data_IF_297903891488
#
_entry.id   IF_297903891488
#
_cell.length_a   1.000
_cell.length_b   1.000
_cell.length_c   1.000
_cell.angle_alpha   90.00
_cell.angle_beta   90.00
_cell.angle_gamma   90.00
#
_symmetry.space_group_name_H-M   'P 1'
#
loop_
_entity.id
_entity.type
_entity.pdbx_description
1 polymer ?
#
# COMPACT_ATOMS: atom_id res chain seq x y z
N UNK A 1 6.99 -0.89 -12.07
CA UNK A 1 6.14 -0.82 -11.70
C UNK A 1 7.04 -1.19 -9.66
N UNK A 2 6.76 -0.69 -8.97
CA UNK A 2 7.38 -0.59 -7.35
C UNK A 2 6.20 -0.84 -6.45
N UNK A 3 5.75 -2.11 -6.40
CA UNK A 3 5.21 -3.09 -5.26
C UNK A 3 5.21 -2.64 -3.68
N UNK A 4 4.98 -2.01 -3.10
CA UNK A 4 5.36 -1.58 -1.71
C UNK A 4 4.70 -2.37 -0.41
N UNK A 5 4.84 -3.17 0.17
CA UNK A 5 4.39 -4.08 1.12
C UNK A 5 4.15 -5.56 0.24
N UNK A 6 4.93 -5.60 -0.65
CA UNK A 6 4.89 -7.41 -1.70
C UNK A 6 4.58 -8.00 -0.92
N UNK A 7 4.65 -8.55 0.43
CA UNK A 7 4.47 -9.43 1.15
C UNK A 7 5.08 -11.06 0.35
N UNK A 8 3.95 -11.76 0.43
CA UNK A 8 3.84 -12.82 0.12
C UNK A 8 3.93 -13.15 -1.45
N UNK A 9 3.71 -11.55 -2.13
CA UNK A 9 3.39 -11.61 -3.60
C UNK A 9 2.00 -12.13 -3.74
N UNK A 10 0.95 -11.81 -3.27
CA UNK A 10 -0.59 -11.92 -3.54
C UNK A 10 -1.02 -11.13 -5.12
N UNK A 11 -0.62 -10.61 -5.15
CA UNK A 11 -0.74 -9.55 -6.29
C UNK A 11 0.32 -9.93 -7.40
N UNK A 12 1.32 -10.38 -7.34
CA UNK A 12 2.05 -11.16 -8.52
C UNK A 12 1.07 -11.82 -9.75
N UNK A 13 0.38 -12.53 -9.18
CA UNK A 13 -0.58 -13.14 -10.29
C UNK A 13 -1.51 -12.14 -11.58
N UNK A 14 -2.06 -10.82 -11.06
CA UNK A 14 -2.37 -9.75 -11.25
C UNK A 14 -1.68 -8.97 -12.59
N UNK A 15 -0.63 -9.23 -12.49
CA UNK A 15 -0.34 -8.40 -13.68
C UNK A 15 0.01 -8.97 -14.68
N UNK A 16 0.03 -7.90 -15.35
CA UNK A 16 -0.12 -7.88 -17.16
C UNK A 16 1.23 -7.72 -17.60
N UNK A 17 1.53 -9.13 -18.49
CA UNK A 17 3.09 -8.94 -18.85
C UNK A 17 2.94 -8.20 -19.71
N UNK A 18 2.36 -7.80 -20.95
CA UNK A 18 2.13 -7.23 -22.10
C UNK A 18 2.07 -5.86 -21.43
N UNK A 19 1.76 -5.54 -20.34
CA UNK A 19 1.91 -4.36 -20.04
C UNK A 19 2.87 -3.36 -19.06
N UNK A 20 3.52 -4.48 -17.74
CA UNK A 20 4.27 -4.47 -17.19
C UNK A 20 5.88 -5.29 -17.08
N UNK A 21 6.38 -4.53 -17.62
CA UNK A 21 7.60 -4.82 -17.99
C UNK A 21 8.99 -5.17 -16.86
N UNK A 22 8.75 -4.59 -15.74
CA UNK A 22 9.32 -5.00 -14.58
C UNK A 22 8.65 -4.82 -13.19
N UNK A 23 9.40 -5.92 -12.19
CA UNK A 23 8.00 -5.41 -11.00
C UNK A 23 9.25 -5.41 -10.19
N UNK A 24 9.43 -4.45 -9.28
CA UNK A 24 9.90 -4.21 -7.73
C UNK A 24 9.43 -4.28 -6.69
N UNK A 25 9.66 -5.60 -5.69
CA UNK A 25 8.84 -5.52 -4.51
C UNK A 25 9.98 -5.19 -3.07
N UNK A 26 9.09 -4.00 -2.89
CA UNK A 26 9.60 -3.88 -0.96
C UNK A 26 8.74 -4.22 -0.15
N UNK A 27 9.90 -4.98 0.70
CA UNK A 27 8.93 -5.37 2.00
C UNK A 27 9.97 -5.45 3.11
N UNK A 28 9.64 -5.18 4.22
CA UNK A 28 10.64 -4.94 5.59
C UNK A 28 11.04 -6.62 5.95
N UNK A 29 9.95 -7.49 5.73
CA UNK A 29 9.89 -9.04 6.13
C UNK A 29 10.89 -10.37 5.16
N UNK A 30 12.20 -10.68 5.33
CA UNK A 30 13.17 -11.66 4.95
C UNK A 30 11.77 -12.75 4.42
N UNK A 31 11.33 -12.94 5.32
CA UNK A 31 10.32 -14.14 5.32
C UNK A 31 9.18 -13.94 4.52
N UNK A 32 7.94 -12.88 4.09
CA UNK A 32 7.25 -12.85 3.18
C UNK A 32 7.97 -12.77 1.91
N UNK A 33 9.19 -11.89 1.70
CA UNK A 33 10.05 -11.84 0.41
C UNK A 33 10.33 -13.01 0.22
N UNK A 34 10.71 -14.23 0.78
CA UNK A 34 10.93 -15.73 0.17
C UNK A 34 10.21 -16.14 -0.08
N UNK A 35 8.56 -15.87 0.23
CA UNK A 35 7.57 -16.58 -0.41
C UNK A 35 7.56 -16.04 -1.48
N UNK A 36 7.16 -14.99 -1.54
CA UNK A 36 6.93 -13.79 -2.85
C UNK A 36 7.74 -13.92 -3.98
N UNK A 37 9.37 -14.41 -3.26
CA UNK A 37 10.37 -15.10 -4.68
C UNK A 37 9.50 -16.24 -5.54
N UNK A 38 9.41 -17.40 -4.16
CA UNK A 38 8.52 -18.37 -4.84
C UNK A 38 7.52 -18.77 -5.73
N UNK A 39 6.19 -17.57 -5.30
CA UNK A 39 5.48 -16.81 -5.99
C UNK A 39 5.78 -16.57 -7.46
N UNK A 40 6.57 -15.89 -7.70
CA UNK A 40 7.30 -14.94 -8.96
C UNK A 40 8.05 -16.23 -9.84
N UNK A 41 8.64 -16.67 -9.22
CA UNK A 41 9.32 -18.45 -10.15
C UNK A 41 8.20 -18.97 -10.57
N UNK A 42 7.19 -19.74 -9.71
CA UNK A 42 6.21 -20.11 -10.22
C UNK A 42 4.92 -19.60 -11.63
N UNK A 43 5.30 -18.26 -11.61
CA UNK A 43 4.44 -17.56 -12.67
C UNK A 43 5.01 -17.00 -13.77
N UNK A 44 6.54 -17.52 -13.76
CA UNK A 44 7.48 -17.00 -14.25
C UNK A 44 7.95 -15.44 -14.42
N UNK A 45 7.74 -14.53 -13.42
CA UNK A 45 7.89 -13.39 -13.47
C UNK A 45 9.21 -12.70 -12.84
N UNK A 46 10.03 -12.16 -13.23
CA UNK A 46 11.18 -11.27 -13.10
C UNK A 46 10.61 -10.09 -12.24
N UNK A 47 10.95 -10.59 -10.85
CA UNK A 47 10.26 -9.38 -9.60
C UNK A 47 12.51 -9.30 -9.14
N UNK A 48 12.19 -8.14 -9.15
CA UNK A 48 13.65 -7.34 -8.28
C UNK A 48 12.77 -7.04 -7.17
N UNK A 49 13.50 -7.76 -5.68
CA UNK A 49 13.56 -7.66 -4.20
C UNK A 49 14.22 -6.68 -3.47
N UNK A 50 13.57 -5.56 -2.67
CA UNK A 50 14.13 -4.95 -1.95
C UNK A 50 13.94 -5.08 -0.77
N UNK A 51 14.84 -5.21 0.60
CA UNK A 51 14.33 -5.76 1.60
C UNK A 51 14.95 -4.10 2.34
N UNK A 52 13.71 -3.20 3.13
CA UNK A 52 13.65 -2.37 3.93
C UNK A 52 12.35 -1.56 4.39
N UNK A 53 11.98 -0.91 4.75
CA UNK A 53 10.85 0.13 4.78
C UNK A 53 10.35 1.22 4.02
N UNK A 54 9.30 1.25 3.71
CA UNK A 54 9.09 2.38 2.75
C UNK A 54 9.50 3.98 2.94
N UNK A 55 9.98 3.96 4.26
CA UNK A 55 10.43 5.54 4.53
C UNK A 55 11.49 5.93 4.41
N UNK A 56 12.44 5.08 3.83
CA UNK A 56 13.38 5.25 3.00
C UNK A 56 14.14 4.42 1.73
N UNK A 57 13.55 4.78 0.84
CA UNK A 57 13.64 3.67 -0.57
C UNK A 57 15.06 3.69 -1.51
N UNK A 58 15.80 3.03 -1.14
CA UNK A 58 16.79 3.00 -1.90
C UNK A 58 17.27 3.10 -3.45
N UNK A 59 16.65 3.96 -3.98
CA UNK A 59 16.06 4.17 -5.18
C UNK A 59 15.92 5.03 -5.92
N UNK A 60 16.89 6.12 -6.98
CA UNK A 60 16.78 7.43 -7.57
C UNK A 60 15.32 7.51 -7.94
N UNK A 61 15.62 8.92 -8.00
CA UNK A 61 13.95 9.51 -7.97
C UNK A 61 13.83 9.41 -9.34
N UNK A 62 12.36 9.72 -9.84
CA UNK A 62 11.94 9.54 -10.78
C UNK A 62 12.10 8.46 -11.64
N UNK A 63 12.12 7.11 -10.87
CA UNK A 63 12.19 5.80 -11.43
C UNK A 63 11.57 5.08 -12.30
N UNK A 64 10.18 5.40 -10.88
CA UNK A 64 9.35 4.55 -11.47
C UNK A 64 8.01 5.07 -11.97
N UNK A 65 6.89 4.44 -13.12
CA UNK A 65 5.91 4.91 -13.60
C UNK A 65 4.82 4.72 -12.57
N UNK A 66 4.54 3.39 -11.99
CA UNK A 66 3.68 3.36 -11.15
C UNK A 66 4.16 2.89 -9.71
N UNK A 67 3.56 3.08 -8.97
CA UNK A 67 3.50 2.60 -7.46
C UNK A 67 2.14 1.34 -7.19
N UNK A 68 1.99 0.39 -6.54
CA UNK A 68 0.96 -0.20 -6.17
C UNK A 68 1.41 -0.35 -4.80
N UNK A 69 0.48 0.15 -3.67
CA UNK A 69 0.31 -0.05 -2.10
C UNK A 69 -1.14 -0.65 -2.05
N UNK A 70 -1.09 -2.68 -1.63
CA UNK A 70 -2.29 -2.95 -1.03
C UNK A 70 -1.95 -3.34 0.15
N UNK A 71 -3.22 -3.31 1.44
CA UNK A 71 -3.23 -3.16 3.09
C UNK A 71 -1.60 -3.19 3.45
N UNK A 72 -1.03 -2.23 2.97
CA UNK A 72 0.63 -2.06 3.76
C UNK A 72 0.51 -0.79 4.20
N UNK A 73 -0.19 0.34 4.05
CA UNK A 73 -0.59 1.83 4.74
C UNK A 73 -0.62 1.74 5.99
N UNK A 74 -1.57 0.84 6.47
CA UNK A 74 -1.74 0.50 7.93
C UNK A 74 -1.51 0.11 8.52
N UNK A 75 -0.19 -0.82 8.38
CA UNK A 75 1.48 -0.70 8.93
C UNK A 75 2.18 -0.30 9.27
N UNK A 76 2.60 0.79 8.04
CA UNK A 76 3.76 1.68 8.71
C UNK A 76 3.76 2.74 9.22
N UNK A 77 4.83 2.78 9.82
CA UNK A 77 4.70 3.98 11.28
C UNK A 77 4.74 5.06 11.01
N UNK A 78 6.20 5.47 9.96
CA UNK A 78 5.96 7.06 8.98
C UNK A 78 5.19 6.85 8.13
N UNK A 79 3.45 6.78 7.79
CA UNK A 79 2.84 6.59 6.65
C UNK A 79 3.18 7.39 5.75
N UNK A 80 3.12 8.85 6.40
CA UNK A 80 3.42 9.95 5.67
C UNK A 80 4.62 9.83 5.02
N UNK A 81 6.11 9.83 5.45
CA UNK A 81 6.88 10.12 5.11
C UNK A 81 7.17 8.83 4.23
N UNK A 82 6.49 7.69 4.50
CA UNK A 82 6.81 6.59 3.36
C UNK A 82 6.05 7.04 2.05
N UNK A 83 5.01 8.22 1.87
CA UNK A 83 4.17 7.98 0.77
C UNK A 83 5.10 9.35 0.30
N UNK A 84 5.62 9.95 1.19
CA UNK A 84 6.87 11.20 0.26
C UNK A 84 7.77 10.21 -0.27
N UNK A 85 8.23 9.46 -0.09
CA UNK A 85 9.50 8.85 -0.69
C UNK A 85 9.07 7.83 -1.89
N UNK A 86 7.50 7.26 -1.74
CA UNK A 86 7.40 6.84 -2.74
C UNK A 86 6.72 7.40 -4.05
N UNK A 87 6.44 8.63 -3.75
CA UNK A 87 6.58 9.91 -4.41
C UNK A 87 7.82 10.41 -5.16
N UNK A 88 8.64 10.79 -4.19
CA UNK A 88 10.25 10.82 -4.53
C UNK A 88 10.05 9.72 -5.99
N UNK A 89 10.39 8.46 -5.63
CA UNK A 89 11.01 7.44 -6.60
C UNK A 89 10.16 7.02 -7.79
N UNK A 90 8.59 8.11 -7.45
CA UNK A 90 7.97 7.92 -8.75
C UNK A 90 8.34 8.97 -9.68
N UNK A 91 7.93 8.89 -10.99
CA UNK A 91 8.03 10.10 -12.72
C UNK A 91 7.17 11.01 -12.12
N UNK A 92 7.18 11.85 -12.47
CA UNK A 92 7.06 12.99 -12.65
C UNK A 92 5.58 12.42 -13.06
N UNK A 93 4.76 11.69 -14.28
CA UNK A 93 3.69 11.23 -15.05
C UNK A 93 3.18 10.19 -14.33
N UNK A 94 4.14 9.70 -13.22
CA UNK A 94 3.66 8.44 -12.91
C UNK A 94 2.53 8.66 -11.55
N UNK A 95 2.16 7.61 -10.92
CA UNK A 95 1.16 7.15 -10.55
C UNK A 95 0.94 6.16 -9.39
N UNK A 96 0.07 6.58 -8.07
CA UNK A 96 0.23 5.64 -7.05
C UNK A 96 -1.29 4.73 -7.02
N UNK A 97 -1.45 3.47 -7.28
CA UNK A 97 -2.20 3.25 -7.23
C UNK A 97 -2.58 2.19 -5.56
N UNK A 98 -3.59 2.72 -5.28
CA UNK A 98 -3.64 1.98 -3.76
C UNK A 98 -5.34 1.39 -3.71
N UNK A 99 -4.95 -0.25 -2.44
CA UNK A 99 -6.46 -0.54 -2.07
C UNK A 99 -5.93 -0.99 -0.69
N UNK A 100 -6.65 -0.05 0.27
CA UNK A 100 -6.46 0.03 1.79
C UNK A 100 -7.43 0.23 2.57
N UNK A 101 -7.75 -0.67 4.06
CA UNK A 101 -8.50 -0.15 4.81
C UNK A 101 -8.39 0.80 5.50
N UNK A 102 -9.48 1.53 6.05
CA UNK A 102 -8.43 2.63 6.67
C UNK A 102 -10.93 3.20 7.55
N UNK A 103 -10.33 4.44 8.28
CA UNK A 103 -11.88 4.72 8.59
C UNK A 103 -12.96 4.85 8.53
N UNK A 104 -13.87 4.66 8.68
CA UNK A 104 -15.42 4.06 8.30
C UNK A 104 -16.04 5.63 8.15
N UNK A 105 -16.83 5.66 7.35
CA UNK A 105 -17.30 7.49 7.57
C UNK A 105 -18.83 7.40 8.55
N UNK A 106 -19.25 5.98 9.03
CA UNK A 106 -20.30 5.97 10.07
C UNK A 106 -19.40 6.01 11.63
N UNK A 107 -19.55 7.73 12.23
CA UNK A 107 -19.27 8.09 13.48
C UNK A 107 -19.16 7.25 14.34
N UNK A 108 -20.54 6.38 14.22
CA UNK A 108 -20.33 4.97 15.74
C UNK A 108 -19.00 3.87 15.45
N UNK A 109 -18.89 3.85 13.77
CA UNK A 109 -18.08 3.09 13.79
C UNK A 109 -16.39 3.30 13.81
N UNK A 110 -16.10 4.84 13.63
CA UNK A 110 -15.15 5.40 13.76
C UNK A 110 -14.87 5.35 15.18
N UNK A 111 -15.66 5.71 15.72
CA UNK A 111 -15.20 5.91 17.32
C UNK A 111 -14.65 4.58 17.90
N UNK A 112 -15.24 3.09 17.73
CA UNK A 112 -15.21 2.21 17.78
C UNK A 112 -13.93 1.37 17.02
N UNK A 113 -13.21 1.97 16.10
CA UNK A 113 -12.13 1.79 15.36
C UNK A 113 -11.07 2.39 15.97
N UNK A 114 -11.41 3.51 16.59
CA UNK A 114 -10.11 4.41 17.59
C UNK A 114 -10.14 3.62 18.89
N UNK A 115 -10.94 3.34 19.17
CA UNK A 115 -10.95 2.23 21.11
C UNK A 115 -10.06 1.38 20.96
N UNK A 116 -10.39 0.51 19.68
CA UNK A 116 -9.81 -0.64 19.54
C UNK A 116 -8.45 -0.69 19.29
N UNK A 117 -8.14 0.28 18.33
CA UNK A 117 -6.65 0.18 17.33
C UNK A 117 -5.86 0.33 18.62
N UNK A 118 -5.22 0.57 19.91
CA UNK A 118 -4.36 0.57 20.10
C UNK A 118 -3.78 -1.02 20.73
N UNK A 119 -4.95 -1.60 20.61
CA UNK A 119 -5.60 -3.68 21.29
C UNK A 119 -4.99 -3.98 19.72
N UNK A 120 -6.34 -3.36 18.82
CA UNK A 120 -5.56 -3.98 17.36
C UNK A 120 -4.40 -4.50 16.78
N UNK A 121 -3.48 -3.00 16.97
CA UNK A 121 -2.22 -2.84 16.27
C UNK A 121 -1.09 -3.87 16.86
N UNK A 122 -1.44 -4.30 18.51
CA UNK A 122 -0.51 -5.10 19.07
C UNK A 122 -0.89 -6.54 18.34
N UNK A 123 -1.81 -7.32 18.23
CA UNK A 123 -2.34 -8.50 17.46
C UNK A 123 -1.93 -8.13 16.10
N UNK A 124 -2.28 -7.29 15.39
CA UNK A 124 -2.05 -7.46 13.66
C UNK A 124 -0.93 -6.44 13.36
N UNK A 125 -0.30 -7.23 14.03
CA UNK A 125 1.20 -6.64 13.39
C UNK A 125 1.86 -5.22 13.05
N UNK A 126 1.18 -4.00 13.74
CA UNK A 126 1.03 -3.06 13.83
C UNK A 126 0.16 -2.24 12.95
N UNK A 127 -0.98 -3.31 12.10
CA UNK A 127 -2.11 -2.69 11.57
C UNK A 127 -2.91 -1.34 12.29
N UNK A 128 -3.22 -0.03 11.49
CA UNK A 128 -4.31 0.41 12.44
C UNK A 128 -5.03 0.45 11.60
N UNK A 129 -6.73 0.58 12.13
CA UNK A 129 -8.31 0.61 11.44
C UNK A 129 -8.62 1.72 11.28
N UNK A 130 -7.98 2.89 12.45
CA UNK A 130 -8.55 4.58 11.71
C UNK A 130 -8.01 5.13 11.05
N UNK A 131 -7.07 5.07 10.07
CA UNK A 131 -6.33 5.64 9.41
C UNK A 131 -7.39 5.83 7.92
N UNK A 132 -7.35 7.52 8.02
CA UNK A 132 -7.90 8.45 7.08
C UNK A 132 -6.88 8.47 5.66
N UNK A 133 -6.90 7.40 4.49
CA UNK A 133 -6.41 7.11 3.62
C UNK A 133 -6.20 8.46 2.85
N UNK A 134 -7.69 9.03 2.56
CA UNK A 134 -7.66 10.21 1.93
C UNK A 134 -6.55 11.30 1.96
N UNK A 135 -7.15 11.46 3.51
CA UNK A 135 -6.08 12.73 4.18
C UNK A 135 -4.65 12.44 4.22
N UNK A 136 -4.25 11.39 4.61
CA UNK A 136 -3.11 10.56 4.15
C UNK A 136 -2.83 10.95 3.00
N UNK A 137 -2.84 10.60 1.94
CA UNK A 137 -2.61 11.02 0.72
C UNK A 137 -2.56 12.31 0.32
N UNK A 138 -3.56 12.59 0.62
CA UNK A 138 -3.51 14.56 0.71
C UNK A 138 -1.90 15.12 1.17
N UNK A 139 -1.74 14.70 2.74
CA UNK A 139 -0.76 15.21 3.87
C UNK A 139 0.76 14.68 3.13
N UNK A 140 0.65 14.12 2.23
CA UNK A 140 1.59 13.36 1.41
C UNK A 140 1.87 14.09 0.58
N UNK A 141 1.33 15.00 -0.29
CA UNK A 141 1.45 15.92 -1.24
C UNK A 141 1.10 15.17 -2.43
N UNK A 142 0.11 13.98 -2.30
CA UNK A 142 -0.79 13.88 -3.58
C UNK A 142 -2.11 14.33 -4.00
N UNK A 143 -2.36 14.25 -5.63
CA UNK A 143 -3.77 14.89 -6.04
C UNK A 143 -4.52 12.98 -6.02
N UNK A 144 -5.44 13.19 -5.28
CA UNK A 144 -6.50 11.79 -5.83
C UNK A 144 -7.39 12.15 -6.84
N UNK A 145 -6.72 11.23 -7.93
CA UNK A 145 -8.21 11.49 -9.46
C UNK A 145 -8.75 10.39 -9.39
N UNK A 146 -8.98 8.99 -8.82
CA UNK A 146 -9.83 7.89 -8.28
C UNK A 146 -9.83 7.28 -7.30
N UNK A 147 -11.71 7.45 -6.68
CA UNK A 147 -11.53 7.02 -5.29
C UNK A 147 -12.71 6.68 -5.40
N UNK A 148 -12.74 5.05 -4.94
CA UNK A 148 -13.90 4.20 -4.51
C UNK A 148 -13.49 3.69 -3.17
N UNK A 149 -14.98 3.88 -2.34
CA UNK A 149 -14.99 3.27 -0.81
C UNK A 149 -16.46 2.38 -1.00
N UNK A 150 -15.98 1.26 0.36
CA UNK A 150 -16.99 0.67 0.50
C UNK A 150 -16.40 -0.40 1.66
N UNK A 151 -17.93 -0.88 2.72
CA UNK A 151 -17.76 -1.78 3.25
C UNK A 151 -17.20 -3.24 2.54
N UNK A 152 -16.24 -4.02 2.66
CA UNK A 152 -16.49 -5.39 2.36
C UNK A 152 -17.54 -6.46 3.06
N UNK A 153 -18.37 -7.06 1.72
CA UNK A 153 -19.14 -7.58 2.08
C UNK A 153 -18.79 -8.65 2.90
N UNK A 154 -19.68 -9.63 3.76
CA UNK A 154 -19.32 -10.49 5.04
C UNK A 154 -18.37 -10.34 5.83
N UNK A 155 -17.63 -8.76 6.53
CA UNK A 155 -16.46 -8.48 6.79
C UNK A 155 -17.34 -7.50 8.27
N UNK A 156 -16.84 -8.05 9.11
CA UNK A 156 -17.23 -6.87 10.57
C UNK A 156 -16.99 -4.79 9.81
N UNK A 157 -17.79 -4.59 10.17
CA UNK A 157 -18.05 -3.27 9.60
C UNK A 157 -16.83 -1.67 10.39
N UNK A 158 -16.11 -2.57 11.78
CA UNK A 158 -15.13 -2.37 12.17
C UNK A 158 -13.39 -2.78 11.57
N UNK A 159 -13.88 -3.48 10.29
CA UNK A 159 -12.48 -3.58 10.19
C UNK A 159 -12.53 -3.73 8.13
N UNK A 160 -13.72 -3.57 7.79
CA UNK A 160 -14.18 -3.94 6.80
C UNK A 160 -14.52 -2.63 5.72
N UNK A 161 -13.97 -1.59 6.30
CA UNK A 161 -14.01 -0.48 5.41
C UNK A 161 -13.01 -0.09 4.51
N UNK A 162 -13.06 -0.09 3.00
CA UNK A 162 -11.71 -0.29 2.14
C UNK A 162 -12.07 1.39 1.45
N UNK A 163 -10.93 1.66 0.97
CA UNK A 163 -10.70 3.04 -0.14
C UNK A 163 -10.20 2.23 -1.15
N UNK A 164 -10.24 2.26 -2.68
CA UNK A 164 -9.14 2.31 -3.59
C UNK A 164 -9.07 3.25 -4.67
N UNK A 165 -8.26 2.86 -6.02
CA UNK A 165 -8.22 4.02 -6.79
C UNK A 165 -6.74 4.36 -6.93
N UNK A 166 -6.64 5.52 -7.81
CA UNK A 166 -5.64 6.13 -8.28
C UNK A 166 -5.00 7.51 -7.60
N UNK A 167 -3.77 7.91 -7.58
CA UNK A 167 -3.46 9.17 -7.28
C UNK A 167 -2.04 9.63 -7.78
N UNK A 168 -2.08 11.11 -8.27
CA UNK A 168 -0.60 11.32 -8.73
C UNK A 168 0.14 12.46 -7.90
N UNK A 169 1.37 12.58 -7.64
CA UNK A 169 1.90 13.31 -7.01
C UNK A 169 1.76 15.19 -7.85
N UNK A 170 1.33 15.70 -6.48
CA UNK A 170 1.70 17.39 -6.85
C UNK A 170 2.71 17.65 -6.52
N UNK A 171 3.88 18.52 -7.62
CA UNK A 171 4.88 19.07 -8.10
C UNK A 171 4.86 20.61 -6.94
#
# INVERSE_FOLDING_TARGET
>A
VLEVGIGSGLNLPFYDNSKVTQIWGLDPSEELSSMAKETAKNLDLDVKFISGGAEEIPLPDNYFDTALVTYTMCTIPEVIRANIEIKRVLKDTGKLIFCEHGIAPDVNIAKWQSRIDPIWGKFSGGCHLNRDIPAILEDSGYKIIELDQMYLPNTPKVAGYNYWGFAVGIN
#
